data_IF_223519173835
#
_entry.id   IF_223519173835
#
_cell.length_a   1.000
_cell.length_b   1.000
_cell.length_c   1.000
_cell.angle_alpha   90.00
_cell.angle_beta   90.00
_cell.angle_gamma   90.00
#
_symmetry.space_group_name_H-M   'P 1'
#
loop_
_entity.id
_entity.type
_entity.pdbx_description
1 polymer ?
#
# COMPACT_ATOMS: atom_id res chain seq x y z
N UNK A 1 14.82 9.03 -51.01
CA UNK A 1 14.97 10.36 -49.87
C UNK A 1 14.24 9.52 -48.75
N UNK A 2 15.06 8.73 -47.87
CA UNK A 2 14.26 8.47 -46.93
C UNK A 2 13.90 8.88 -45.67
N UNK A 3 12.98 9.00 -45.39
CA UNK A 3 11.88 9.59 -43.64
C UNK A 3 11.69 8.57 -43.08
N UNK A 4 12.08 7.64 -42.64
CA UNK A 4 11.75 6.64 -41.46
C UNK A 4 12.47 6.75 -40.30
N UNK A 5 12.64 7.94 -39.67
CA UNK A 5 12.65 8.08 -38.30
C UNK A 5 11.85 7.23 -37.10
N UNK A 6 12.26 6.14 -37.07
CA UNK A 6 12.27 5.59 -35.53
C UNK A 6 11.89 6.66 -34.31
N UNK A 7 11.01 6.63 -33.51
CA UNK A 7 11.33 7.11 -32.44
C UNK A 7 12.14 6.57 -31.17
N UNK A 8 13.20 7.26 -30.57
CA UNK A 8 13.23 5.94 -30.11
C UNK A 8 12.66 5.34 -28.54
N UNK A 9 12.65 4.56 -28.03
CA UNK A 9 12.33 3.56 -27.59
C UNK A 9 12.71 3.81 -26.18
N UNK A 10 12.38 4.53 -24.97
CA UNK A 10 12.76 4.77 -24.16
C UNK A 10 13.01 3.05 -23.20
N UNK A 11 14.06 2.39 -23.36
CA UNK A 11 14.38 1.40 -22.59
C UNK A 11 14.32 1.83 -21.60
N UNK A 12 13.43 1.36 -20.22
CA UNK A 12 13.23 1.75 -19.13
C UNK A 12 14.49 1.01 -18.70
N UNK A 13 15.35 1.65 -17.17
CA UNK A 13 16.33 1.21 -16.90
C UNK A 13 16.10 -0.14 -16.23
N UNK A 14 17.15 -1.16 -16.43
CA UNK A 14 17.31 -2.29 -15.74
C UNK A 14 16.26 -2.17 -14.73
N UNK A 15 16.77 -1.26 -13.68
CA UNK A 15 16.35 -1.60 -11.92
C UNK A 15 15.21 -1.51 -12.14
N UNK A 16 14.06 -0.88 -12.91
CA UNK A 16 12.82 -0.90 -12.83
C UNK A 16 11.68 -2.04 -12.95
N UNK A 17 12.63 -2.12 -14.37
CA UNK A 17 12.40 -3.77 -14.69
C UNK A 17 12.79 -5.05 -13.76
N UNK A 18 13.53 -5.10 -13.18
CA UNK A 18 13.92 -6.11 -12.14
C UNK A 18 12.77 -5.54 -10.50
N UNK A 19 12.81 -4.57 -10.16
CA UNK A 19 11.14 -4.31 -8.91
C UNK A 19 10.04 -4.80 -9.44
N UNK A 20 9.46 -4.43 -10.99
CA UNK A 20 8.30 -5.40 -11.15
C UNK A 20 8.66 -6.53 -11.42
N UNK A 21 9.57 -7.04 -11.81
CA UNK A 21 9.80 -9.02 -11.78
C UNK A 21 9.35 -9.56 -10.49
N UNK A 22 10.17 -8.93 -9.62
CA UNK A 22 10.01 -9.54 -8.14
C UNK A 22 9.04 -9.03 -7.75
N UNK A 23 7.74 -7.75 -7.70
CA UNK A 23 6.62 -7.82 -7.30
C UNK A 23 5.66 -8.56 -8.23
N UNK A 24 5.55 -9.16 -8.94
CA UNK A 24 4.58 -10.46 -10.18
C UNK A 24 4.79 -11.68 -9.42
N UNK A 25 5.51 -11.78 -8.33
CA UNK A 25 5.30 -13.63 -8.02
C UNK A 25 4.67 -14.18 -6.67
N UNK A 26 4.31 -13.19 -5.72
CA UNK A 26 3.70 -13.86 -4.91
C UNK A 26 2.49 -13.17 -4.65
N UNK A 27 1.42 -13.18 -5.11
CA UNK A 27 0.31 -13.16 -4.54
C UNK A 27 0.22 -13.71 -3.56
N UNK A 28 0.64 -12.86 -2.11
CA UNK A 28 0.29 -13.44 -0.97
C UNK A 28 -0.87 -12.70 -0.34
N UNK A 29 -1.86 -13.66 -0.33
CA UNK A 29 -2.92 -13.66 -0.01
C UNK A 29 -2.98 -12.13 0.89
N UNK A 30 -3.76 -11.12 0.65
CA UNK A 30 -3.63 -10.07 1.26
C UNK A 30 -4.13 -10.29 2.53
N UNK A 31 -4.88 -11.22 2.87
CA UNK A 31 -4.60 -11.80 4.27
C UNK A 31 -3.66 -12.28 5.38
N UNK A 32 -2.79 -12.68 4.36
CA UNK A 32 -1.81 -13.12 4.98
C UNK A 32 -0.62 -12.40 5.37
N UNK A 33 -0.78 -11.40 4.52
CA UNK A 33 0.18 -10.35 4.66
C UNK A 33 -0.18 -9.76 5.86
N UNK A 34 -1.75 -9.25 6.02
CA UNK A 34 -2.31 -8.31 7.23
C UNK A 34 -1.89 -9.20 8.32
N UNK A 35 -2.03 -10.64 8.49
CA UNK A 35 -1.79 -12.04 9.85
C UNK A 35 0.10 -11.71 10.09
N UNK A 36 0.76 -11.81 9.23
CA UNK A 36 2.51 -11.72 9.15
C UNK A 36 2.64 -10.23 10.16
N UNK A 37 1.84 -9.03 9.60
CA UNK A 37 2.87 -7.88 9.45
C UNK A 37 1.72 -7.85 11.11
N UNK A 38 0.66 -7.87 11.66
CA UNK A 38 0.07 -8.17 13.07
C UNK A 38 1.09 -9.01 14.13
N UNK A 39 1.30 -10.10 13.22
CA UNK A 39 2.17 -10.64 14.19
C UNK A 39 3.64 -10.67 14.86
N UNK A 40 3.76 -10.14 13.80
CA UNK A 40 5.47 -9.11 13.78
C UNK A 40 5.21 -7.86 14.53
N UNK A 41 4.14 -7.25 14.63
CA UNK A 41 4.01 -5.72 15.47
C UNK A 41 4.22 -6.48 16.68
N UNK A 42 3.15 -7.58 17.70
CA UNK A 42 3.02 -8.01 18.75
C UNK A 42 4.03 -8.58 18.76
N UNK A 43 4.87 -9.36 18.72
CA UNK A 43 6.11 -9.78 18.68
C UNK A 43 7.06 -8.86 19.22
N UNK A 44 7.74 -8.12 18.40
CA UNK A 44 7.89 -6.68 18.06
C UNK A 44 7.77 -5.89 19.69
N UNK A 45 6.18 -5.65 19.89
CA UNK A 45 5.97 -4.81 20.95
C UNK A 45 6.56 -5.45 22.14
N UNK A 46 5.79 -7.13 22.54
CA UNK A 46 6.45 -8.01 23.49
C UNK A 46 7.48 -8.11 23.30
N UNK A 47 8.95 -8.49 22.88
CA UNK A 47 10.25 -7.97 22.98
C UNK A 47 10.45 -6.13 23.35
N UNK A 48 9.76 -5.56 23.10
CA UNK A 48 10.38 -4.21 22.99
C UNK A 48 9.88 -4.00 24.92
N UNK A 49 8.71 -4.36 25.05
CA UNK A 49 8.64 -4.03 26.89
C UNK A 49 9.30 -5.14 27.67
N UNK A 50 9.72 -6.37 27.39
CA UNK A 50 10.42 -7.68 28.23
C UNK A 50 12.41 -6.82 27.89
N UNK A 51 12.44 -5.88 26.87
CA UNK A 51 13.48 -4.92 26.85
C UNK A 51 13.97 -4.11 27.93
N UNK A 52 12.54 -3.04 27.81
CA UNK A 52 12.98 -1.99 28.32
C UNK A 52 12.87 -2.42 29.93
N UNK A 53 12.01 -3.09 30.19
CA UNK A 53 12.15 -3.57 31.71
C UNK A 53 13.46 -4.59 32.41
N UNK A 54 14.16 -4.78 31.47
CA UNK A 54 15.47 -5.70 31.34
C UNK A 54 16.48 -4.83 31.62
N UNK A 55 16.46 -3.84 31.22
CA UNK A 55 17.59 -2.83 30.95
C UNK A 55 17.22 -1.23 31.62
N UNK A 56 15.84 -1.02 32.03
CA UNK A 56 15.51 -0.03 32.44
C UNK A 56 14.47 -0.02 33.80
N UNK A 57 15.27 -1.36 34.66
CA UNK A 57 14.55 -2.17 35.59
C UNK A 57 14.18 -0.87 37.10
N UNK A 58 14.79 0.24 36.74
CA UNK A 58 14.54 1.41 37.87
C UNK A 58 13.11 1.96 37.71
N UNK A 59 12.96 2.05 36.25
CA UNK A 59 12.15 3.26 35.90
C UNK A 59 10.59 2.01 35.28
N UNK A 60 10.77 1.09 35.56
CA UNK A 60 9.58 -0.23 35.22
C UNK A 60 10.03 -0.90 36.13
N UNK A 61 9.02 -1.14 37.30
CA UNK A 61 9.44 -2.08 38.55
C UNK A 61 8.62 -3.72 38.61
N UNK A 62 7.92 -4.00 37.54
CA UNK A 62 7.07 -5.27 36.95
C UNK A 62 7.58 -5.64 35.24
N UNK A 63 7.28 -6.29 34.81
CA UNK A 63 7.07 -6.76 33.49
C UNK A 63 5.43 -6.15 33.08
N UNK A 64 4.72 -6.09 33.25
CA UNK A 64 3.18 -5.50 33.07
C UNK A 64 3.27 -4.07 33.05
N UNK A 65 4.30 -3.51 33.43
CA UNK A 65 4.86 -1.92 33.56
C UNK A 65 5.51 -1.84 32.06
N UNK A 66 6.41 -2.63 31.80
CA UNK A 66 7.19 -2.57 30.32
C UNK A 66 6.12 -2.93 29.15
N UNK A 67 5.61 -3.98 29.28
CA UNK A 67 3.91 -4.61 28.32
C UNK A 67 3.30 -3.27 28.12
N UNK A 68 2.93 -2.37 28.99
CA UNK A 68 1.85 -1.38 29.30
C UNK A 68 2.36 0.05 28.54
N UNK A 69 3.27 -0.31 28.57
CA UNK A 69 4.20 1.07 28.09
C UNK A 69 4.70 0.70 26.81
N UNK A 70 4.65 -0.51 26.06
CA UNK A 70 5.07 -0.74 24.80
C UNK A 70 4.46 -0.80 23.86
N UNK A 71 3.04 -1.73 24.54
CA UNK A 71 1.56 -1.13 24.03
C UNK A 71 1.06 0.12 23.61
N UNK A 72 1.12 1.33 25.12
CA UNK A 72 0.76 2.58 24.43
C UNK A 72 1.81 3.37 23.72
N UNK A 73 3.02 3.11 23.42
CA UNK A 73 3.77 3.44 22.64
C UNK A 73 4.26 3.14 21.28
N UNK A 74 3.20 2.13 21.12
CA UNK A 74 3.34 0.99 19.89
C UNK A 74 1.51 1.81 18.89
N UNK A 75 0.93 1.77 20.25
CA UNK A 75 -0.56 2.52 19.79
C UNK A 75 -0.38 4.22 19.35
N UNK A 76 0.68 4.52 19.75
CA UNK A 76 0.75 6.26 19.51
C UNK A 76 -0.07 6.78 21.30
N UNK A 77 -0.97 5.95 21.51
CA UNK A 77 -1.65 6.72 22.63
C UNK A 77 -0.15 7.49 23.75
N UNK A 78 0.73 7.33 24.41
CA UNK A 78 1.25 7.48 24.86
C UNK A 78 0.95 8.30 26.32
N UNK A 79 0.00 7.84 27.38
CA UNK A 79 -0.19 8.53 28.49
C UNK A 79 0.58 8.70 29.46
N UNK A 80 2.26 8.56 29.26
CA UNK A 80 3.11 9.20 29.97
C UNK A 80 2.73 9.34 31.33
N UNK A 81 2.35 7.96 31.80
CA UNK A 81 2.27 7.30 32.91
C UNK A 81 3.74 6.43 33.53
N UNK A 82 4.33 6.03 32.41
CA UNK A 82 5.56 4.96 32.35
C UNK A 82 6.42 5.35 31.54
N UNK A 83 7.25 5.71 31.99
CA UNK A 83 8.21 6.39 30.61
C UNK A 83 9.77 5.93 31.09
N UNK A 84 10.70 5.62 30.17
CA UNK A 84 12.35 5.69 30.52
C UNK A 84 12.71 6.72 30.16
N UNK A 85 13.85 7.00 31.91
CA UNK A 85 14.29 8.02 31.60
C UNK A 85 16.14 7.74 31.05
N UNK A 86 16.60 6.34 31.63
CA UNK A 86 18.00 5.88 30.70
C UNK A 86 18.04 6.98 29.45
N UNK A 87 19.03 6.83 28.79
CA UNK A 87 19.76 7.02 27.42
C UNK A 87 19.54 5.93 26.60
N UNK A 88 19.63 4.52 27.60
CA UNK A 88 19.31 3.22 26.76
C UNK A 88 18.21 2.66 26.43
N UNK A 89 17.50 3.59 28.03
CA UNK A 89 16.02 3.26 27.36
C UNK A 89 15.04 4.27 26.36
N UNK A 90 15.35 5.51 26.52
CA UNK A 90 15.09 6.10 25.34
C UNK A 90 15.41 5.81 23.88
N UNK A 91 16.92 5.14 23.68
CA UNK A 91 17.26 4.54 22.65
C UNK A 91 15.87 3.18 22.47
N UNK A 92 16.03 2.28 23.23
CA UNK A 92 14.47 1.43 22.62
C UNK A 92 13.54 2.15 22.66
N UNK A 93 12.79 2.85 23.21
CA UNK A 93 11.80 3.53 22.98
C UNK A 93 11.79 4.24 21.64
N UNK A 94 12.95 4.68 20.64
CA UNK A 94 12.72 5.38 19.54
C UNK A 94 12.43 4.11 18.70
N UNK A 95 13.17 3.05 18.80
CA UNK A 95 12.89 1.51 17.97
C UNK A 95 11.75 1.33 17.93
N UNK A 96 10.69 1.12 19.30
CA UNK A 96 9.61 1.23 19.19
C UNK A 96 8.50 1.87 19.14
N UNK A 97 8.93 3.23 19.04
CA UNK A 97 8.23 4.15 18.29
C UNK A 97 7.77 3.80 16.92
N UNK A 98 9.35 3.69 16.23
CA UNK A 98 9.48 3.37 14.78
C UNK A 98 8.94 2.05 14.39
N UNK A 99 8.91 1.55 14.98
CA UNK A 99 7.68 0.16 14.65
C UNK A 99 6.40 -0.11 15.03
N UNK A 100 6.12 1.49 15.80
CA UNK A 100 4.39 1.41 15.80
C UNK A 100 4.33 2.33 14.55
N UNK A 101 4.94 3.11 14.13
CA UNK A 101 4.59 3.80 12.90
C UNK A 101 4.73 3.48 11.55
N UNK A 102 5.62 2.34 11.38
CA UNK A 102 5.84 1.27 10.63
C UNK A 102 4.46 0.63 10.77
N UNK A 103 4.37 0.16 11.37
CA UNK A 103 2.96 -0.83 11.87
C UNK A 103 1.17 0.23 11.23
N UNK A 104 1.19 1.43 11.46
CA UNK A 104 0.18 2.16 11.15
C UNK A 104 -0.05 2.06 10.00
N UNK A 105 1.29 2.72 9.28
CA UNK A 105 1.31 2.85 7.66
C UNK A 105 1.29 1.41 7.09
N UNK A 106 1.31 0.31 7.30
CA UNK A 106 1.52 -0.84 6.38
C UNK A 106 0.06 -0.89 6.56
N UNK A 107 -0.68 -0.67 7.90
CA UNK A 107 -2.22 -1.48 8.02
C UNK A 107 -2.86 -0.17 7.01
N UNK A 108 -2.36 0.81 6.86
CA UNK A 108 -3.37 2.18 5.55
C UNK A 108 -3.20 1.51 4.52
N UNK A 109 -1.92 1.30 4.06
CA UNK A 109 -1.32 0.78 2.75
C UNK A 109 -2.21 -0.26 2.64
N UNK A 110 -2.48 -1.10 3.23
CA UNK A 110 -2.96 -2.46 2.89
C UNK A 110 -4.73 -2.44 3.05
N UNK A 111 -5.04 -1.67 3.47
CA UNK A 111 -6.61 -1.29 3.19
C UNK A 111 -6.53 -0.46 2.15
N UNK A 112 -5.64 0.51 1.88
CA UNK A 112 -5.86 1.33 0.44
C UNK A 112 -6.12 0.55 -0.26
N UNK A 113 -5.33 -0.76 -0.24
CA UNK A 113 -4.82 -1.69 -1.54
C UNK A 113 -6.26 -2.64 -2.21
N UNK A 114 -6.31 -2.58 -0.94
CA UNK A 114 -7.86 -3.45 -0.72
C UNK A 114 -8.77 -2.61 -1.46
N UNK A 115 -9.21 -1.48 -0.92
CA UNK A 115 -10.29 -0.48 -1.37
C UNK A 115 -10.48 -0.73 -2.75
N UNK A 116 -8.88 -0.13 -3.71
CA UNK A 116 -8.43 0.14 -4.69
C UNK A 116 -8.80 -1.21 -5.99
N UNK A 117 -8.38 -2.49 -4.94
CA UNK A 117 -8.69 -3.91 -6.10
C UNK A 117 -10.32 -3.78 -5.92
N UNK A 118 -11.22 -4.01 -5.47
CA UNK A 118 -12.58 -3.80 -5.15
C UNK A 118 -13.05 -2.93 -6.00
N UNK A 119 -12.63 -1.71 -6.23
CA UNK A 119 -13.18 -1.02 -7.05
C UNK A 119 -12.90 -1.32 -8.07
N UNK A 120 -11.62 -1.76 -8.79
CA UNK A 120 -11.14 -1.78 -10.29
C UNK A 120 -11.99 -2.97 -10.75
N UNK A 121 -12.19 -4.21 -9.75
CA UNK A 121 -13.11 -5.30 -9.81
C UNK A 121 -14.82 -4.89 -10.17
N UNK A 122 -15.15 -4.11 -9.38
CA UNK A 122 -16.58 -2.96 -10.08
C UNK A 122 -16.49 -2.73 -11.35
N UNK A 123 -15.74 -2.04 -11.21
CA UNK A 123 -15.28 -1.15 -12.60
C UNK A 123 -14.96 -2.04 -13.94
N UNK A 124 -14.70 -3.36 -13.72
CA UNK A 124 -14.76 -4.52 -14.55
C UNK A 124 -16.03 -4.85 -14.65
N UNK A 125 -16.63 -4.59 -13.92
CA UNK A 125 -17.90 -5.24 -14.57
C UNK A 125 -18.65 -4.39 -15.90
N UNK A 126 -19.86 -5.18 -16.61
CA UNK A 126 -20.13 -5.06 -17.82
C UNK A 126 -20.14 -3.85 -18.38
N UNK A 127 -18.81 -3.19 -18.92
CA UNK A 127 -18.82 -2.09 -20.03
C UNK A 127 -18.94 -0.69 -18.81
N UNK A 128 -18.11 0.04 -18.14
CA UNK A 128 -17.49 1.06 -17.95
C UNK A 128 -18.46 1.93 -18.59
N UNK A 129 -19.72 2.92 -18.17
CA UNK A 129 -20.72 2.89 -18.79
C UNK A 129 -20.45 4.65 -19.37
N UNK A 130 -19.37 5.12 -19.27
CA UNK A 130 -18.54 6.18 -20.14
C UNK A 130 -18.13 5.32 -21.75
N UNK A 131 -17.20 4.04 -21.32
CA UNK A 131 -17.06 3.45 -22.76
C UNK A 131 -18.43 2.85 -23.61
N UNK A 132 -19.53 2.25 -23.19
CA UNK A 132 -20.31 1.61 -23.46
C UNK A 132 -21.22 3.04 -24.49
N UNK A 133 -21.39 4.19 -23.36
CA UNK A 133 -21.74 5.17 -24.63
C UNK A 133 -20.57 5.85 -25.56
N UNK A 134 -19.53 5.81 -25.47
CA UNK A 134 -18.63 5.89 -26.38
C UNK A 134 -18.39 4.93 -27.59
N UNK A 135 -18.42 3.75 -27.32
CA UNK A 135 -19.46 2.69 -28.62
C UNK A 135 -20.57 2.96 -28.97
N UNK A 136 -21.43 3.53 -28.41
CA UNK A 136 -22.86 3.74 -29.02
C UNK A 136 -22.86 5.20 -29.37
N UNK A 137 -21.68 5.72 -29.27
CA UNK A 137 -21.86 6.88 -30.07
C UNK A 137 -21.14 6.89 -31.34
N UNK A 138 -19.74 6.51 -31.38
CA UNK A 138 -18.91 5.92 -32.75
C UNK A 138 -19.77 5.21 -33.53
N UNK A 139 -20.47 4.34 -33.00
CA UNK A 139 -21.60 3.12 -33.81
C UNK A 139 -22.61 4.07 -34.59
N UNK A 140 -23.06 5.18 -33.72
CA UNK A 140 -24.09 6.21 -34.64
C UNK A 140 -23.73 7.15 -35.82
N UNK A 141 -22.20 7.06 -35.44
CA UNK A 141 -21.42 8.52 -36.49
C UNK A 141 -21.03 7.52 -37.48
N UNK A 142 -20.25 6.54 -37.84
CA UNK A 142 -20.84 5.95 -38.60
C UNK A 142 -21.42 5.07 -39.63
N UNK A 143 -23.17 4.99 -38.84
CA UNK A 143 -24.28 4.99 -39.18
C UNK A 143 -24.64 6.06 -39.94
N UNK A 144 -24.41 7.39 -39.53
CA UNK A 144 -24.42 8.75 -40.48
C UNK A 144 -24.22 8.73 -41.56
N UNK A 145 -22.43 8.76 -41.37
CA UNK A 145 -21.57 8.63 -42.50
C UNK A 145 -21.98 7.66 -43.35
N UNK A 146 -22.03 6.53 -43.08
CA UNK A 146 -23.02 5.47 -44.31
C UNK A 146 -24.13 6.61 -45.44
N UNK A 147 -24.66 6.82 -44.66
CA UNK A 147 -26.26 7.15 -44.88
C UNK A 147 -25.64 8.59 -45.61
N UNK A 148 -24.93 9.37 -45.35
CA UNK A 148 -24.21 10.69 -46.12
C UNK A 148 -23.74 9.86 -47.82
N UNK A 149 -22.74 9.18 -47.58
CA UNK A 149 -22.15 8.48 -48.59
C UNK A 149 -23.00 7.87 -49.53
N UNK A 150 -24.27 7.28 -49.14
CA UNK A 150 -25.46 6.69 -50.35
C UNK A 150 -26.53 7.73 -50.37
N UNK A 151 -26.03 8.86 -50.39
CA UNK A 151 -27.35 10.36 -50.71
C UNK A 151 -26.46 10.95 -51.68
N UNK A 152 -25.03 10.59 -51.74
CA UNK A 152 -24.10 11.57 -52.59
C UNK A 152 -24.56 10.80 -54.05
N UNK A 153 -25.07 11.31 -54.84
CA UNK A 153 -25.18 10.41 -56.55
C UNK A 153 -24.00 10.44 -57.03
N UNK A 154 -23.09 9.63 -57.75
CA UNK A 154 -22.09 9.47 -58.62
C UNK A 154 -21.73 10.85 -59.45
N UNK A 155 -21.16 11.35 -59.70
CA UNK A 155 -21.08 12.54 -60.77
C UNK A 155 -20.45 11.99 -62.18
#
# INVERSE_FOLDING_TARGET
>A
MNRDAEPPQHQGTPFFAWLTRRAGRETLNARRAIFIIIGATLTATVIGGITIRLVDHKDFSNLGEGLWWAVQTVTTVGYGDVVPHSTIGRAIGTVVMLNGIAFISLITASVTALLVEQARQRGQGPEDPVTARLDQISGRLEAIEARLERREPPA
#
